data_IF_639572240929
#
_entry.id   IF_639572240929
#
_cell.length_a   1.000
_cell.length_b   1.000
_cell.length_c   1.000
_cell.angle_alpha   90.00
_cell.angle_beta   90.00
_cell.angle_gamma   90.00
#
_symmetry.space_group_name_H-M   'P 1'
#
loop_
_entity.id
_entity.type
_entity.pdbx_description
1 polymer ?
#
# COMPACT_ATOMS: atom_id res chain seq x y z
N UNK A 1 19.93 -18.12 16.08
CA UNK A 1 19.82 -16.55 14.84
C UNK A 1 19.98 -17.69 13.51
N UNK A 2 21.30 -18.17 13.66
CA UNK A 2 21.08 -19.06 12.62
C UNK A 2 20.28 -19.95 11.87
N UNK A 3 19.83 -20.59 13.19
CA UNK A 3 19.05 -21.93 12.38
C UNK A 3 17.61 -21.31 11.32
N UNK A 4 16.92 -19.83 12.61
CA UNK A 4 15.73 -19.26 11.69
C UNK A 4 16.06 -18.72 10.48
N UNK A 5 17.23 -18.34 10.55
CA UNK A 5 17.88 -17.43 9.21
C UNK A 5 17.81 -18.55 8.17
N UNK A 6 18.12 -19.88 8.19
CA UNK A 6 17.78 -21.09 7.45
C UNK A 6 16.56 -21.29 7.37
N UNK A 7 15.82 -21.92 8.05
CA UNK A 7 14.27 -21.67 7.67
C UNK A 7 13.51 -20.83 6.87
N UNK A 8 13.80 -19.60 7.70
CA UNK A 8 13.20 -18.78 7.14
C UNK A 8 13.26 -18.21 4.97
N UNK A 9 15.56 -18.78 4.96
CA UNK A 9 15.54 -18.85 3.89
C UNK A 9 14.98 -19.52 2.40
N UNK A 10 14.38 -21.20 3.41
CA UNK A 10 13.76 -22.31 2.90
C UNK A 10 12.41 -22.10 2.82
N UNK A 11 11.93 -21.24 3.36
CA UNK A 11 10.52 -21.51 3.01
C UNK A 11 10.43 -19.98 2.28
N UNK A 12 11.10 -19.10 2.08
CA UNK A 12 11.08 -18.10 0.95
C UNK A 12 11.56 -19.15 -0.44
N UNK A 13 12.42 -19.86 -0.22
CA UNK A 13 12.73 -20.64 -1.88
C UNK A 13 11.26 -21.39 -2.07
N UNK A 14 10.85 -21.84 -1.19
CA UNK A 14 9.10 -22.88 -1.93
C UNK A 14 7.77 -21.26 -2.06
N UNK A 15 8.63 -20.23 -1.27
CA UNK A 15 7.51 -19.17 -1.51
C UNK A 15 7.48 -18.60 -2.92
N UNK A 16 8.97 -18.52 -3.34
CA UNK A 16 8.83 -17.79 -4.72
C UNK A 16 9.17 -18.67 -5.81
N UNK A 17 9.24 -20.41 -5.79
CA UNK A 17 9.07 -21.18 -6.36
C UNK A 17 8.01 -21.37 -7.49
N UNK A 18 6.41 -21.42 -7.20
CA UNK A 18 5.64 -20.86 -8.04
C UNK A 18 5.44 -19.68 -8.98
N UNK A 19 6.18 -18.69 -8.66
CA UNK A 19 6.47 -17.35 -9.33
C UNK A 19 7.58 -17.32 -10.28
N UNK A 20 8.62 -18.40 -9.89
CA UNK A 20 9.53 -18.15 -10.50
C UNK A 20 9.09 -19.56 -12.08
N UNK A 21 8.74 -20.59 -11.65
CA UNK A 21 8.45 -21.56 -12.49
C UNK A 21 6.86 -20.82 -13.48
N UNK A 22 6.18 -20.25 -12.88
CA UNK A 22 5.69 -19.61 -14.32
C UNK A 22 6.29 -18.51 -14.98
N UNK A 23 7.14 -17.60 -14.57
CA UNK A 23 7.93 -17.10 -15.07
C UNK A 23 8.82 -17.78 -16.34
N UNK A 24 9.39 -19.09 -15.96
CA UNK A 24 10.39 -19.60 -16.64
C UNK A 24 9.07 -20.59 -17.90
N UNK A 25 7.84 -21.05 -17.61
CA UNK A 25 7.04 -21.45 -18.49
C UNK A 25 6.45 -20.65 -19.28
N UNK A 26 6.31 -19.22 -19.00
CA UNK A 26 6.01 -18.05 -20.05
C UNK A 26 7.39 -17.78 -20.96
N UNK A 27 8.34 -17.77 -20.29
CA UNK A 27 9.38 -17.51 -20.88
C UNK A 27 9.91 -18.11 -22.07
N UNK A 28 10.16 -19.67 -21.66
CA UNK A 28 10.56 -20.55 -22.79
C UNK A 28 9.12 -20.96 -23.27
N UNK A 29 7.64 -21.46 -23.22
CA UNK A 29 6.85 -22.53 -23.72
C UNK A 29 5.98 -21.31 -24.83
N UNK A 30 5.98 -19.87 -23.96
CA UNK A 30 4.67 -18.95 -24.72
C UNK A 30 5.51 -17.59 -25.25
N UNK A 31 6.64 -17.19 -25.06
CA UNK A 31 7.58 -16.63 -25.08
C UNK A 31 8.44 -17.05 -26.30
N UNK A 32 8.97 -18.35 -25.95
CA UNK A 32 9.79 -19.01 -26.97
C UNK A 32 11.48 -18.34 -27.13
N UNK A 33 12.13 -17.63 -25.80
CA UNK A 33 13.10 -17.22 -26.10
C UNK A 33 13.83 -17.53 -25.02
N UNK A 34 15.13 -17.99 -25.16
CA UNK A 34 16.01 -18.15 -24.36
C UNK A 34 16.17 -16.90 -23.22
N UNK A 35 16.83 -18.18 -21.90
CA UNK A 35 16.51 -16.82 -20.92
C UNK A 35 18.03 -16.14 -20.98
N UNK A 36 18.03 -14.29 -21.68
CA UNK A 36 19.24 -14.05 -21.68
C UNK A 36 19.97 -13.98 -20.52
N UNK A 37 21.35 -13.95 -20.52
CA UNK A 37 22.27 -14.06 -19.53
C UNK A 37 22.26 -14.96 -18.47
N UNK A 38 21.72 -16.24 -18.62
CA UNK A 38 21.80 -17.14 -17.57
C UNK A 38 22.40 -17.22 -16.29
N UNK A 39 23.75 -16.74 -16.12
CA UNK A 39 24.42 -16.71 -15.46
C UNK A 39 23.90 -15.79 -14.14
N UNK A 40 24.00 -14.57 -15.13
CA UNK A 40 23.79 -13.33 -14.70
C UNK A 40 22.34 -13.06 -13.71
N UNK A 41 21.55 -13.62 -14.34
CA UNK A 41 20.15 -13.77 -13.49
C UNK A 41 19.93 -14.87 -12.53
N UNK A 42 20.72 -15.91 -12.21
CA UNK A 42 20.69 -17.00 -11.49
C UNK A 42 21.47 -15.85 -10.50
N UNK A 43 22.65 -15.20 -10.34
CA UNK A 43 23.30 -14.42 -9.48
C UNK A 43 22.70 -13.75 -8.55
N UNK A 44 21.41 -12.69 -9.46
CA UNK A 44 20.77 -11.80 -9.19
C UNK A 44 19.06 -12.87 -8.65
N UNK A 45 19.27 -13.30 -9.12
CA UNK A 45 18.17 -14.58 -8.13
C UNK A 45 18.50 -15.18 -6.87
N UNK A 46 19.47 -15.60 -6.61
CA UNK A 46 20.33 -15.76 -5.30
C UNK A 46 20.70 -14.77 -4.41
N UNK A 47 20.88 -13.40 -4.93
CA UNK A 47 20.81 -11.97 -4.15
C UNK A 47 19.44 -11.76 -3.51
N UNK A 48 18.39 -11.69 -4.29
CA UNK A 48 16.93 -11.51 -4.15
C UNK A 48 16.54 -12.31 -3.26
N UNK A 49 17.03 -13.50 -3.26
CA UNK A 49 16.28 -15.10 -2.08
C UNK A 49 17.28 -14.42 -0.36
N UNK A 50 18.38 -14.12 -0.86
CA UNK A 50 19.33 -13.99 0.69
C UNK A 50 18.55 -12.85 0.91
N UNK A 51 18.41 -11.49 -0.13
CA UNK A 51 18.04 -10.25 0.62
C UNK A 51 16.45 -10.20 1.08
N UNK A 52 15.54 -10.61 0.72
CA UNK A 52 14.03 -11.43 0.94
C UNK A 52 14.44 -11.96 2.50
N UNK A 53 15.21 -13.17 2.24
CA UNK A 53 15.16 -13.77 3.90
C UNK A 53 15.34 -12.99 5.28
N UNK A 54 16.40 -12.16 5.04
CA UNK A 54 17.17 -11.36 5.73
C UNK A 54 16.01 -9.75 5.84
N UNK A 55 15.28 -9.48 5.25
CA UNK A 55 14.06 -8.62 4.79
C UNK A 55 12.95 -8.94 5.77
N UNK A 56 12.66 -10.29 5.51
CA UNK A 56 11.34 -10.89 6.32
C UNK A 56 11.53 -11.33 7.83
N UNK A 57 12.78 -11.80 7.99
CA UNK A 57 13.22 -11.73 9.57
C UNK A 57 13.58 -10.47 10.17
N UNK A 58 14.05 -9.19 9.58
CA UNK A 58 14.01 -8.19 10.06
C UNK A 58 13.12 -7.31 10.66
N UNK A 59 11.79 -8.11 9.43
CA UNK A 59 10.36 -7.60 9.72
C UNK A 59 9.76 -8.28 10.91
N UNK A 60 9.77 -9.56 11.24
CA UNK A 60 9.94 -10.37 12.38
C UNK A 60 10.23 -10.26 13.59
N UNK A 61 11.42 -9.67 13.36
CA UNK A 61 11.97 -9.36 14.97
C UNK A 61 11.90 -7.76 14.96
N UNK A 62 11.79 -7.09 14.22
CA UNK A 62 11.56 -5.80 14.80
C UNK A 62 10.92 -4.68 14.40
N UNK A 63 9.51 -5.03 13.35
CA UNK A 63 8.53 -4.44 12.72
C UNK A 63 7.00 -5.06 13.25
N UNK A 64 6.85 -6.37 13.68
CA UNK A 64 6.05 -6.54 13.93
C UNK A 64 5.88 -6.79 15.24
N UNK A 65 6.99 -6.94 16.31
CA UNK A 65 7.15 -6.14 17.69
C UNK A 65 7.10 -5.09 18.01
N UNK A 66 7.06 -4.40 17.13
CA UNK A 66 7.08 -2.67 17.49
C UNK A 66 5.50 -2.26 17.36
N UNK A 67 5.37 -2.71 15.56
CA UNK A 67 3.76 -2.59 15.83
C UNK A 67 2.51 -3.23 17.00
N UNK A 68 3.03 -4.32 17.45
CA UNK A 68 2.20 -5.03 18.30
C UNK A 68 2.31 -4.17 19.58
N UNK A 69 3.56 -3.59 19.85
CA UNK A 69 3.77 -2.84 21.32
C UNK A 69 3.07 -1.58 21.10
N UNK A 70 3.32 -0.73 19.93
CA UNK A 70 2.15 0.10 20.02
C UNK A 70 0.77 0.14 19.73
N UNK A 71 0.32 -0.69 19.36
CA UNK A 71 -1.06 -1.54 18.96
C UNK A 71 -1.12 -1.43 21.08
N UNK A 72 -0.57 -2.26 21.32
CA UNK A 72 -1.18 -2.66 22.77
C UNK A 72 -0.76 -1.22 23.49
N UNK A 73 -0.23 0.10 23.39
CA UNK A 73 -0.17 0.94 23.91
C UNK A 73 -0.97 2.08 23.62
N UNK A 74 -1.48 2.19 22.11
CA UNK A 74 -2.52 2.83 21.83
C UNK A 74 -3.76 2.29 22.08
N UNK A 75 -4.21 1.04 22.54
CA UNK A 75 -5.22 0.70 22.85
C UNK A 75 -5.37 0.18 24.66
N UNK A 76 -4.33 0.22 24.95
CA UNK A 76 -4.77 0.04 26.73
C UNK A 76 -6.08 1.25 27.23
N UNK A 77 -6.43 0.31 28.20
CA UNK A 77 -7.69 0.81 29.12
C UNK A 77 -7.50 2.26 29.46
N UNK A 78 -6.11 2.27 29.98
CA UNK A 78 -5.66 3.49 30.30
C UNK A 78 -5.32 4.50 29.97
N UNK A 79 -4.76 4.43 28.31
CA UNK A 79 -4.61 5.48 27.63
C UNK A 79 -5.83 5.80 26.74
N UNK A 80 -6.99 4.82 26.64
CA UNK A 80 -8.25 5.24 25.99
C UNK A 80 -9.31 5.62 26.85
N UNK A 81 -9.01 6.21 28.43
CA UNK A 81 -9.91 6.81 29.35
C UNK A 81 -10.62 5.38 29.25
N UNK A 82 -10.85 4.49 28.68
CA UNK A 82 -12.12 3.57 29.05
C UNK A 82 -12.89 3.57 30.33
N UNK A 83 -14.04 3.95 30.02
CA UNK A 83 -14.64 4.12 30.98
C UNK A 83 -15.90 2.79 31.44
N UNK A 84 -16.94 2.60 31.90
CA UNK A 84 -17.44 1.30 31.82
C UNK A 84 -18.12 0.69 30.53
N UNK A 85 -18.26 1.31 29.32
CA UNK A 85 -18.34 0.98 27.77
C UNK A 85 -17.55 2.00 27.16
N UNK A 86 -16.73 1.01 26.05
CA UNK A 86 -15.50 1.28 25.28
C UNK A 86 -16.79 1.74 23.88
N UNK A 87 -16.43 2.62 23.46
CA UNK A 87 -16.88 2.98 22.05
C UNK A 87 -15.14 3.18 20.72
N UNK A 88 -15.53 3.11 20.08
CA UNK A 88 -14.94 2.96 19.14
C UNK A 88 -14.35 4.38 18.78
N UNK A 89 -14.94 5.48 19.15
CA UNK A 89 -13.92 6.82 19.27
C UNK A 89 -13.25 6.91 20.36
N UNK A 90 -13.13 6.42 20.55
CA UNK A 90 -11.94 6.08 22.21
C UNK A 90 -10.56 5.86 21.62
N UNK A 91 -10.46 5.26 20.41
CA UNK A 91 -9.11 4.60 19.64
C UNK A 91 -9.02 5.77 18.62
N UNK A 92 -9.62 7.20 18.60
CA UNK A 92 -9.17 8.29 17.55
C UNK A 92 -7.86 8.22 17.54
N UNK A 93 -6.89 8.12 18.71
CA UNK A 93 -5.23 7.95 18.28
C UNK A 93 -4.63 7.09 17.72
N UNK A 94 -5.13 5.62 17.52
CA UNK A 94 -4.81 4.41 16.64
C UNK A 94 -4.75 5.31 15.44
N UNK A 95 -6.07 5.79 14.79
CA UNK A 95 -6.84 5.94 13.32
C UNK A 95 -5.33 7.46 13.25
N UNK A 96 -5.36 8.12 13.75
CA UNK A 96 -4.64 9.42 13.67
C UNK A 96 -2.90 8.92 13.56
N UNK A 97 -2.46 7.76 14.48
CA UNK A 97 -1.20 7.03 14.22
C UNK A 97 -1.07 6.14 12.90
N UNK A 98 -1.98 5.47 12.40
CA UNK A 98 -2.40 4.80 11.59
C UNK A 98 -2.10 5.73 10.36
N UNK A 99 -2.70 6.42 10.09
CA UNK A 99 -2.90 7.72 8.99
C UNK A 99 -1.50 8.20 8.66
N UNK A 100 -1.32 8.22 9.47
CA UNK A 100 0.75 8.97 10.17
C UNK A 100 1.42 8.06 9.26
N UNK A 101 1.36 6.75 10.16
CA UNK A 101 2.58 5.87 9.09
C UNK A 101 2.15 5.05 7.86
N UNK A 102 0.96 5.48 7.55
CA UNK A 102 0.69 5.26 6.02
C UNK A 102 1.23 6.52 5.38
N UNK A 103 0.89 7.40 5.49
CA UNK A 103 1.31 8.87 4.96
C UNK A 103 2.83 8.72 5.01
N UNK A 104 3.72 8.98 5.61
CA UNK A 104 4.84 8.59 6.22
C UNK A 104 5.78 7.45 5.65
N UNK A 105 5.12 6.18 5.31
CA UNK A 105 6.06 5.14 4.66
C UNK A 105 5.87 5.46 3.29
N UNK A 106 4.78 5.63 2.96
CA UNK A 106 4.22 5.81 1.52
C UNK A 106 5.09 7.39 0.52
N UNK A 107 5.11 7.98 1.15
CA UNK A 107 6.08 9.23 0.60
C UNK A 107 7.84 9.06 0.94
N UNK A 108 8.14 7.84 1.57
CA UNK A 108 9.16 7.00 1.90
C UNK A 108 9.78 6.47 0.97
N UNK A 109 8.66 5.76 -0.12
CA UNK A 109 8.40 4.49 -0.40
C UNK A 109 9.55 4.72 -2.11
N UNK A 110 10.50 3.86 -2.29
CA UNK A 110 11.37 4.43 -3.75
C UNK A 110 10.83 4.07 -4.79
N UNK A 111 10.00 2.87 -5.26
CA UNK A 111 9.02 2.78 -5.96
C UNK A 111 8.56 3.46 -5.93
N UNK A 112 7.44 4.44 -5.19
CA UNK A 112 6.54 5.62 -5.65
C UNK A 112 7.38 6.42 -6.62
N UNK A 113 8.53 6.94 -5.97
CA UNK A 113 9.55 7.82 -6.31
C UNK A 113 9.61 7.88 -7.77
N UNK A 114 9.89 6.55 -7.89
CA UNK A 114 10.36 6.16 -9.21
C UNK A 114 9.25 6.29 -10.65
N UNK A 115 8.10 5.91 -10.05
CA UNK A 115 6.97 6.29 -10.79
C UNK A 115 6.34 7.21 -11.02
N UNK A 116 6.70 8.15 -10.27
CA UNK A 116 6.03 9.71 -10.29
C UNK A 116 6.91 10.86 -10.79
N UNK A 117 8.33 10.57 -10.88
CA UNK A 117 9.04 10.55 -11.81
C UNK A 117 8.94 10.59 -13.33
N UNK A 118 8.71 8.93 -13.04
CA UNK A 118 8.51 8.36 -15.23
C UNK A 118 7.30 8.89 -15.33
N UNK A 119 5.89 8.94 -14.25
CA UNK A 119 5.01 10.21 -14.80
C UNK A 119 4.93 11.55 -15.43
N UNK A 120 5.80 12.52 -14.52
CA UNK A 120 6.60 13.93 -15.24
C UNK A 120 6.80 13.88 -15.90
N UNK A 121 7.78 13.15 -16.16
CA UNK A 121 8.67 13.03 -17.49
C UNK A 121 7.65 12.77 -19.08
N UNK A 122 6.76 11.45 -18.95
CA UNK A 122 6.28 11.15 -19.90
C UNK A 122 4.99 12.00 -20.03
N UNK A 123 4.36 12.94 -19.16
CA UNK A 123 3.46 13.66 -19.47
C UNK A 123 3.78 15.23 -19.37
N UNK A 124 5.43 15.63 -19.74
CA UNK A 124 5.51 16.50 -20.13
C UNK A 124 5.53 17.95 -19.40
N UNK A 125 5.95 17.36 -18.17
CA UNK A 125 5.45 18.40 -16.63
C UNK A 125 3.84 18.34 -16.33
N UNK A 126 3.14 17.82 -16.80
CA UNK A 126 2.00 17.88 -16.61
C UNK A 126 1.03 17.32 -15.18
N UNK A 127 1.92 16.49 -15.29
CA UNK A 127 2.00 15.58 -13.73
C UNK A 127 2.98 16.06 -12.70
N UNK A 128 3.15 16.87 -11.53
CA UNK A 128 3.90 16.81 -10.82
C UNK A 128 4.24 16.03 -10.13
N UNK A 129 5.58 15.09 -9.64
CA UNK A 129 5.95 14.01 -9.18
C UNK A 129 5.46 14.35 -7.92
N UNK A 130 5.90 15.70 -7.39
CA UNK A 130 5.56 15.45 -5.65
C UNK A 130 4.05 15.68 -5.68
N UNK A 131 3.28 16.39 -6.10
CA UNK A 131 2.05 16.68 -6.13
C UNK A 131 1.07 15.09 -6.36
N UNK A 132 1.72 13.96 -6.86
CA UNK A 132 1.12 12.70 -7.59
C UNK A 132 1.61 11.70 -6.03
N UNK A 133 2.86 12.51 -5.15
CA UNK A 133 3.32 11.32 -4.40
C UNK A 133 2.41 11.59 -3.38
N UNK A 134 1.98 12.62 -3.32
CA UNK A 134 1.18 13.07 -1.99
C UNK A 134 -0.06 12.85 -1.96
N UNK A 135 -0.58 13.09 -3.16
CA UNK A 135 -1.99 12.73 -3.16
C UNK A 135 -2.24 10.79 -2.92
N UNK A 136 -1.09 10.06 -3.53
CA UNK A 136 -1.20 8.81 -3.22
C UNK A 136 -1.09 8.39 -1.69
N UNK A 137 0.33 9.23 -0.77
CA UNK A 137 0.04 9.08 0.64
C UNK A 137 -0.96 9.71 1.41
N UNK A 138 -1.76 10.65 0.76
CA UNK A 138 -2.91 10.79 1.74
C UNK A 138 -3.97 9.47 1.21
N UNK A 139 -3.95 9.28 0.65
CA UNK A 139 -5.15 7.63 -0.03
C UNK A 139 -4.36 6.71 1.10
N UNK A 140 -3.36 6.25 1.20
CA UNK A 140 -2.81 5.07 1.82
C UNK A 140 -3.44 5.59 2.94
N UNK A 141 -3.15 7.11 3.65
CA UNK A 141 -3.06 7.32 5.11
C UNK A 141 -4.58 7.26 5.43
N UNK A 142 -5.89 7.76 4.77
CA UNK A 142 -7.31 7.33 5.20
C UNK A 142 -7.53 5.93 4.50
N UNK A 143 -7.07 5.51 3.81
CA UNK A 143 -7.31 3.64 3.38
C UNK A 143 -7.09 3.41 5.12
N UNK A 144 -6.01 3.20 5.04
CA UNK A 144 -5.35 2.54 6.47
C UNK A 144 -6.21 3.08 7.29
N UNK A 145 -6.52 4.38 7.73
CA UNK A 145 -7.10 4.89 8.84
C UNK A 145 -8.35 4.49 9.12
N UNK A 146 -9.08 4.18 7.66
CA UNK A 146 -9.98 3.42 7.75
C UNK A 146 -10.31 1.90 8.30
N UNK A 147 -8.82 1.51 7.76
CA UNK A 147 -8.79 0.13 7.60
C UNK A 147 -8.70 -0.07 9.40
N UNK A 148 -8.01 0.67 10.28
CA UNK A 148 -7.80 1.03 11.54
C UNK A 148 -9.04 0.62 12.31
N UNK A 149 -10.12 1.89 12.26
CA UNK A 149 -11.92 1.64 12.37
C UNK A 149 -11.99 0.67 12.35
N UNK A 150 -12.07 -0.06 10.88
CA UNK A 150 -12.89 -1.67 10.40
C UNK A 150 -12.02 -2.61 11.60
N UNK A 151 -11.02 -2.36 11.70
CA UNK A 151 -10.49 -3.53 12.74
C UNK A 151 -11.32 -3.52 14.32
N UNK A 152 -11.08 -2.23 14.88
CA UNK A 152 -11.98 -1.84 15.66
C UNK A 152 -12.79 -2.08 15.94
N UNK A 153 -14.02 -1.89 14.86
CA UNK A 153 -15.78 -1.98 14.94
C UNK A 153 -15.40 -3.09 14.91
N UNK A 154 -14.97 -3.77 13.85
CA UNK A 154 -15.21 -5.30 13.27
C UNK A 154 -15.88 -6.06 12.51
N UNK A 155 -16.54 -4.65 11.76
CA UNK A 155 -16.73 -5.00 10.44
C UNK A 155 -16.55 -5.85 9.05
N UNK A 156 -17.24 -6.52 8.31
CA UNK A 156 -16.34 -7.15 7.61
C UNK A 156 -15.55 -6.68 6.28
N UNK A 157 -15.07 -7.38 6.24
CA UNK A 157 -14.01 -6.25 5.22
C UNK A 157 -14.54 -5.84 3.94
N UNK A 158 -15.52 -7.33 3.15
CA UNK A 158 -15.92 -7.06 2.03
C UNK A 158 -16.79 -5.95 1.56
N UNK A 159 -17.45 -5.10 2.68
CA UNK A 159 -18.46 -4.46 2.47
C UNK A 159 -17.60 -2.91 1.63
N UNK A 160 -16.11 -2.88 2.56
CA UNK A 160 -15.08 -1.53 2.33
C UNK A 160 -14.25 -1.69 0.73
N UNK A 161 -14.50 -2.84 0.48
CA UNK A 161 -13.59 -3.27 -0.75
C UNK A 161 -14.40 -2.94 -2.07
N UNK A 162 -15.95 -3.76 -1.66
CA UNK A 162 -16.81 -3.73 -2.83
C UNK A 162 -17.10 -2.36 -2.81
N UNK A 163 -17.32 -1.67 -1.76
CA UNK A 163 -17.33 -0.03 -2.30
C UNK A 163 -16.96 0.66 -2.95
N UNK A 164 -15.42 0.49 -2.16
CA UNK A 164 -14.33 1.08 -2.67
C UNK A 164 -14.17 0.87 -3.99
N UNK A 165 -14.36 -0.45 -4.56
CA UNK A 165 -14.30 -0.55 -5.96
C UNK A 165 -15.25 -0.03 -7.00
N UNK A 166 -16.80 0.11 -6.27
CA UNK A 166 -17.82 0.66 -7.20
C UNK A 166 -17.28 2.25 -7.20
N UNK A 167 -16.43 2.85 -5.92
CA UNK A 167 -16.17 4.02 -6.19
C UNK A 167 -15.27 4.41 -7.35
N UNK A 168 -14.30 3.61 -7.53
CA UNK A 168 -13.13 3.73 -8.46
C UNK A 168 -13.38 3.26 -10.09
N UNK A 169 -14.65 2.35 -10.26
CA UNK A 169 -15.42 1.78 -11.50
C UNK A 169 -16.17 3.17 -11.96
N UNK A 170 -16.38 3.54 -10.55
CA UNK A 170 -17.21 5.15 -11.20
C UNK A 170 -16.56 6.26 -11.70
N UNK A 171 -15.11 6.66 -10.91
CA UNK A 171 -14.44 7.41 -11.11
C UNK A 171 -13.81 7.26 -12.64
N UNK A 172 -13.48 6.15 -12.74
CA UNK A 172 -12.29 5.50 -14.19
C UNK A 172 -13.45 5.95 -14.89
N UNK A 173 -14.83 6.17 -15.44
CA UNK A 173 -15.84 6.77 -16.38
C UNK A 173 -15.54 8.66 -16.46
N UNK A 174 -15.33 8.90 -15.22
CA UNK A 174 -15.09 10.17 -15.55
C UNK A 174 -13.13 10.89 -15.37
N UNK A 175 -12.29 9.83 -15.28
CA UNK A 175 -10.85 9.84 -14.95
C UNK A 175 -10.53 10.43 -16.14
N UNK A 176 -9.44 11.12 -17.03
CA UNK A 176 -8.74 11.13 -18.12
C UNK A 176 -7.85 9.82 -18.70
N UNK A 177 -8.12 9.44 -19.36
CA UNK A 177 -7.72 8.04 -19.69
C UNK A 177 -6.33 7.53 -19.88
N UNK A 178 -4.98 8.54 -19.57
CA UNK A 178 -4.44 9.09 -19.44
C UNK A 178 -3.51 8.81 -17.63
N UNK A 179 -4.63 9.13 -16.98
CA UNK A 179 -4.00 8.83 -15.90
C UNK A 179 -4.29 7.61 -15.00
N UNK A 180 -5.78 6.81 -15.90
CA UNK A 180 -6.24 5.66 -15.31
C UNK A 180 -5.05 4.79 -14.96
N UNK A 181 -4.14 4.23 -16.29
CA UNK A 181 -3.05 3.20 -15.41
C UNK A 181 -2.55 3.39 -14.44
N UNK A 182 -1.75 4.84 -14.47
CA UNK A 182 -1.29 5.29 -13.30
C UNK A 182 -1.81 4.94 -11.94
N UNK A 183 -2.93 5.05 -11.72
CA UNK A 183 -3.70 5.50 -10.71
C UNK A 183 -3.87 3.69 -10.17
N UNK A 184 -3.86 2.48 -10.77
CA UNK A 184 -4.32 1.55 -10.82
C UNK A 184 -2.72 0.65 -10.27
N UNK A 185 -1.56 1.51 -11.38
CA UNK A 185 -0.30 1.42 -10.89
C UNK A 185 0.19 1.70 -9.24
N UNK A 186 -0.66 2.76 -8.87
CA UNK A 186 -0.05 2.97 -7.77
C UNK A 186 -0.73 2.87 -6.59
N UNK A 187 -1.72 1.75 -6.57
CA UNK A 187 -2.23 0.69 -6.08
C UNK A 187 -1.05 -0.33 -5.39
N UNK A 188 -0.49 -0.89 -6.82
CA UNK A 188 0.45 -2.00 -6.65
C UNK A 188 1.95 -1.64 -6.03
N UNK A 189 2.30 -0.15 -6.36
CA UNK A 189 3.57 0.59 -5.67
C UNK A 189 3.51 0.61 -4.76
N UNK A 190 2.05 0.81 -3.60
CA UNK A 190 1.96 0.95 -2.68
C UNK A 190 2.00 -0.46 -1.94
N UNK A 191 2.04 -1.56 -2.60
CA UNK A 191 2.60 -2.52 -1.55
C UNK A 191 3.89 -3.44 -2.21
N UNK A 192 4.92 -2.46 -2.51
CA UNK A 192 6.12 -2.82 -2.37
C UNK A 192 6.85 -2.63 -0.72
N UNK A 193 8.17 -2.61 -0.88
CA UNK A 193 9.23 -2.61 -0.13
C UNK A 193 9.12 -2.45 1.29
N UNK A 194 8.69 -0.59 1.32
CA UNK A 194 8.38 -0.18 2.65
C UNK A 194 7.22 -0.03 3.31
N UNK A 195 6.20 -0.01 2.31
CA UNK A 195 5.10 0.37 3.00
C UNK A 195 4.49 -0.61 3.57
N UNK A 196 4.11 -2.11 2.69
CA UNK A 196 3.45 -3.44 3.17
C UNK A 196 3.75 -3.90 4.42
N UNK A 197 5.26 -4.12 4.84
CA UNK A 197 5.60 -4.83 6.10
C UNK A 197 5.35 -3.53 7.41
N UNK A 198 5.01 -2.65 7.20
CA UNK A 198 5.15 -1.63 8.46
C UNK A 198 3.05 -1.78 8.67
N UNK A 199 2.64 -1.60 7.74
CA UNK A 199 1.15 -1.69 7.18
C UNK A 199 0.73 -2.92 8.12
N UNK A 200 1.03 -4.02 7.53
CA UNK A 200 0.87 -5.73 8.12
C UNK A 200 1.59 -5.69 9.59
N UNK A 201 2.70 -5.04 9.99
CA UNK A 201 2.72 -4.95 11.11
C UNK A 201 1.99 -4.37 12.32
N UNK A 202 1.50 -3.36 11.60
CA UNK A 202 0.30 -2.45 12.45
C UNK A 202 -0.74 -3.12 12.56
N UNK A 203 -1.39 -3.97 11.32
CA UNK A 203 -2.43 -4.36 11.25
C UNK A 203 -2.57 -5.46 11.94
N UNK A 204 -1.33 -6.65 11.80
CA UNK A 204 -1.73 -7.48 12.51
C UNK A 204 -1.54 -7.23 14.18
N UNK A 205 -0.59 -6.42 14.65
CA UNK A 205 -0.43 -5.38 16.16
C UNK A 205 -1.87 -5.39 16.54
N UNK A 206 -2.88 -4.43 15.96
CA UNK A 206 -4.30 -4.18 16.16
C UNK A 206 -4.74 -5.38 16.40
N UNK A 207 -4.92 -6.20 15.65
CA UNK A 207 -6.06 -7.30 15.39
C UNK A 207 -5.62 -8.36 16.29
N UNK A 208 -3.94 -8.44 17.19
CA UNK A 208 -3.92 -8.70 18.17
C UNK A 208 -4.43 -8.42 19.61
N UNK A 209 -4.60 -7.43 20.07
CA UNK A 209 -4.29 -6.51 20.86
C UNK A 209 -6.30 -6.24 20.78
N UNK A 210 -7.13 -6.27 20.22
CA UNK A 210 -8.42 -5.83 20.40
C UNK A 210 -9.23 -7.53 20.33
N UNK A 211 -9.97 -7.98 21.36
CA UNK A 211 -10.41 -8.67 21.52
C UNK A 211 -11.90 -9.18 20.41
N UNK A 212 -12.14 -10.44 19.74
CA UNK A 212 -12.41 -10.91 18.76
C UNK A 212 -11.79 -10.81 17.56
N UNK A 213 -10.86 -10.39 17.13
CA UNK A 213 -10.27 -10.11 15.95
C UNK A 213 -9.21 -10.94 15.46
N UNK A 214 -9.36 -11.32 14.26
CA UNK A 214 -7.98 -12.25 13.33
C UNK A 214 -7.26 -11.53 12.87
N UNK A 215 -5.86 -11.82 13.09
CA UNK A 215 -4.63 -11.02 12.47
C UNK A 215 -4.55 -11.48 11.27
N UNK A 216 -4.79 -12.79 10.67
CA UNK A 216 -4.66 -13.06 9.28
C UNK A 216 -5.78 -12.50 8.61
N UNK A 217 -6.96 -12.25 9.07
CA UNK A 217 -8.45 -11.70 8.39
C UNK A 217 -8.04 -10.14 8.45
N UNK A 218 -8.32 -9.80 9.59
CA UNK A 218 -8.27 -8.35 10.10
C UNK A 218 -6.85 -7.11 9.84
N UNK A 219 -5.92 -8.23 10.38
CA UNK A 219 -4.82 -7.12 10.30
C UNK A 219 -3.94 -7.40 9.08
N UNK A 220 -4.37 -8.31 8.04
CA UNK A 220 -3.59 -8.57 6.67
C UNK A 220 -4.36 -7.93 6.10
N UNK A 221 -5.79 -7.99 6.20
CA UNK A 221 -7.05 -7.45 5.54
C UNK A 221 -6.55 -5.56 5.13
N UNK A 222 -5.77 -5.22 5.97
CA UNK A 222 -5.53 -3.58 6.18
C UNK A 222 -4.78 -3.49 4.65
N UNK A 223 -3.86 -4.14 4.36
CA UNK A 223 -2.96 -4.08 3.07
C UNK A 223 -4.03 -3.43 2.13
N UNK A 224 -5.43 -4.55 1.67
CA UNK A 224 -5.85 -4.05 0.91
C UNK A 224 -6.78 -2.51 0.41
N UNK A 225 -6.68 -2.04 2.05
CA UNK A 225 -7.05 -0.80 2.01
C UNK A 225 -5.73 0.00 1.74
N UNK A 226 -4.83 -0.12 1.88
CA UNK A 226 -3.72 0.47 1.68
C UNK A 226 -3.09 1.00 0.20
N UNK A 227 -3.93 -0.38 -0.58
CA UNK A 227 -3.67 -0.29 -2.04
C UNK A 227 -5.10 0.49 -2.87
N UNK A 228 -6.21 -0.06 -2.43
CA UNK A 228 -7.37 0.33 -2.91
C UNK A 228 -7.46 2.01 -2.88
N UNK A 229 -7.35 2.93 -1.78
CA UNK A 229 -7.20 4.00 -1.70
C UNK A 229 -6.54 5.12 -2.23
N UNK A 230 -5.32 4.76 -2.62
CA UNK A 230 -4.42 4.96 -3.70
C UNK A 230 -5.04 5.60 -4.98
N UNK A 231 -5.76 4.53 -5.21
CA UNK A 231 -6.04 4.29 -6.63
C UNK A 231 -7.43 5.36 -6.59
N UNK A 232 -8.40 5.46 -5.84
CA UNK A 232 -9.15 7.15 -5.93
C UNK A 232 -8.82 8.50 -5.59
N UNK A 233 -7.43 8.29 -4.70
CA UNK A 233 -6.78 9.82 -4.63
C UNK A 233 -6.30 10.18 -5.74
N UNK A 234 -5.17 8.98 -6.31
CA UNK A 234 -4.84 9.69 -7.45
C UNK A 234 -6.21 9.88 -8.56
N UNK A 235 -7.06 9.47 -8.81
CA UNK A 235 -7.96 9.51 -9.88
C UNK A 235 -8.78 10.79 -9.54
N UNK A 236 -8.97 11.21 -8.14
CA UNK A 236 -9.60 12.37 -7.65
C UNK A 236 -8.47 13.57 -8.14
N UNK A 237 -7.67 13.39 -7.67
CA UNK A 237 -6.40 14.40 -7.93
C UNK A 237 -6.54 14.44 -9.39
N UNK A 238 -6.94 14.03 -10.10
CA UNK A 238 -6.61 13.84 -11.56
C UNK A 238 -7.78 14.92 -11.88
N UNK A 239 -8.82 14.48 -11.32
CA UNK A 239 -10.19 14.82 -12.47
C UNK A 239 -10.23 16.66 -11.20
N UNK A 240 -9.65 16.57 -9.99
CA UNK A 240 -9.42 18.14 -9.68
C UNK A 240 -8.91 19.02 -10.34
N UNK A 241 -7.63 18.54 -11.15
CA UNK A 241 -6.31 19.36 -11.88
C UNK A 241 -6.86 19.59 -13.05
N UNK A 242 -7.68 18.53 -13.87
CA UNK A 242 -8.69 18.89 -15.09
C UNK A 242 -9.19 19.60 -15.07
N UNK A 243 -9.96 19.82 -14.17
CA UNK A 243 -11.50 20.93 -13.39
C UNK A 243 -10.65 22.46 -13.55
N UNK A 244 -9.54 22.49 -12.75
CA UNK A 244 -8.55 24.01 -12.35
C UNK A 244 -8.20 24.06 -14.40
N UNK A 245 -7.39 23.33 -14.63
CA UNK A 245 -6.95 23.74 -16.52
C UNK A 245 -8.39 24.13 -17.11
N UNK A 246 -9.23 23.64 -17.14
CA UNK A 246 -10.30 24.11 -17.83
C UNK A 246 -10.55 25.19 -17.48
N UNK A 247 -10.66 25.45 -16.23
CA UNK A 247 -10.72 27.04 -15.95
C UNK A 247 -9.87 28.40 -16.06
N UNK A 248 -9.38 27.22 -16.09
CA UNK A 248 -8.03 28.65 -16.24
C UNK A 248 -7.90 28.90 -18.19
N UNK A 249 -8.11 28.23 -18.97
CA UNK A 249 -8.05 28.20 -20.21
C UNK A 249 -9.21 29.04 -20.67
N UNK A 250 -10.37 28.95 -19.97
CA UNK A 250 -12.07 29.50 -20.52
C UNK A 250 -11.68 31.05 -19.92
N UNK A 251 -10.89 31.22 -18.83
CA UNK A 251 -10.26 32.57 -17.90
C UNK A 251 -10.02 33.51 -18.92
N UNK A 252 -8.50 33.03 -19.61
CA UNK A 252 -7.90 33.48 -20.58
C UNK A 252 -8.55 33.74 -22.06
N UNK A 253 -9.37 33.03 -22.23
CA UNK A 253 -10.61 33.20 -23.69
C UNK A 253 -11.69 34.28 -23.32
N UNK A 254 -11.55 34.54 -22.41
CA UNK A 254 -12.47 35.50 -21.93
C UNK A 254 -12.14 36.96 -21.99
N UNK A 255 -10.74 36.81 -21.11
CA UNK A 255 -10.14 38.42 -21.27
C UNK A 255 -9.30 38.95 -22.10
N UNK A 256 -9.09 37.78 -23.67
CA UNK A 256 -8.89 38.29 -24.64
C UNK A 256 -9.79 38.34 -25.65
N UNK A 257 -11.01 38.86 -25.71
CA UNK A 257 -12.49 39.41 -26.21
C UNK A 257 -13.21 40.81 -25.41
#
# INVERSE_FOLDING_TARGET
>A
MLIALFETLKSTVVDVLPILSIIVLFQLLVIRRPIANLKKVGFGFCYVLIGLAFFLLGLEKALFPLGKMMAAQLTAAEFINAGTTIHWTDYAWVYIFSAAIGFSTTIAEPSLIAVALKAQEVSGGGIRANSLRIAVAIGVAIGIALGSYRIVVGHPIHYYIISGYIVVVIQTFFCPKLIVPLAYDSGGVTTSTVTVPLVAALGLGLASTIPGRSPLIDGFGLIAFASLFPIIAVMAYAQISQIQTKKLTKKLTKSEK
#
